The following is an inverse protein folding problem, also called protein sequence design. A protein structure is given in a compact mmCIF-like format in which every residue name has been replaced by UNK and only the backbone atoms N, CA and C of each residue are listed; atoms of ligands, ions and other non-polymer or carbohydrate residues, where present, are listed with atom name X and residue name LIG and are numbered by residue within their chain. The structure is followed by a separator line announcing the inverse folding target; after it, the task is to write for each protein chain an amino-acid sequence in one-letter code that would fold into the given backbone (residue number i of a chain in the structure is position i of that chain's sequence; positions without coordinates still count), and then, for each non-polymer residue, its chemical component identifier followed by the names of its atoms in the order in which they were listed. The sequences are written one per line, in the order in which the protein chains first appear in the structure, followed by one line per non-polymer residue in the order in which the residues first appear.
data_IF_833255565711
#
_entry.id   IF_833255565711
#
_cell.length_a   1.000
_cell.length_b   1.000
_cell.length_c   1.000
_cell.angle_alpha   90.00
_cell.angle_beta   90.00
_cell.angle_gamma   90.00
#
_symmetry.space_group_name_H-M   'P 1'
#
loop_
_entity.id
_entity.type
_entity.pdbx_description
1 polymer ?
#
# COMPACT_ATOMS: atom_id res chain seq x y z
N UNK A 1 -30.21 -17.44 -57.71
CA UNK A 1 -30.96 -17.68 -56.26
C UNK A 1 -30.56 -18.78 -55.42
N UNK A 2 -30.35 -18.21 -54.20
CA UNK A 2 -30.25 -19.02 -52.78
C UNK A 2 -31.50 -19.66 -52.85
N UNK A 3 -31.55 -20.48 -52.59
CA UNK A 3 -32.86 -21.84 -52.73
C UNK A 3 -33.70 -21.05 -50.93
N UNK A 4 -34.54 -21.11 -50.92
CA UNK A 4 -35.40 -20.22 -49.45
C UNK A 4 -34.91 -21.52 -48.03
N UNK A 5 -34.45 -22.60 -48.44
CA UNK A 5 -34.34 -23.65 -47.55
C UNK A 5 -32.86 -23.70 -47.31
N UNK A 6 -32.05 -23.55 -48.33
CA UNK A 6 -30.71 -23.02 -47.56
C UNK A 6 -30.22 -21.77 -47.07
N UNK A 7 -31.25 -20.63 -47.28
CA UNK A 7 -30.99 -19.31 -46.20
C UNK A 7 -31.63 -19.13 -44.82
N UNK A 8 -32.99 -20.30 -44.52
CA UNK A 8 -33.26 -20.68 -43.46
C UNK A 8 -32.07 -21.25 -42.44
N UNK A 9 -31.74 -22.45 -43.23
CA UNK A 9 -30.65 -22.88 -42.58
C UNK A 9 -29.29 -21.86 -41.88
N UNK A 10 -28.66 -20.72 -42.63
CA UNK A 10 -27.54 -19.67 -42.04
C UNK A 10 -27.97 -18.98 -41.62
N UNK A 11 -29.57 -18.62 -41.55
CA UNK A 11 -30.28 -17.98 -40.59
C UNK A 11 -30.18 -18.52 -38.94
N UNK A 12 -30.59 -19.88 -39.22
CA UNK A 12 -30.25 -21.08 -37.66
C UNK A 12 -29.15 -21.16 -37.32
N UNK A 13 -28.11 -21.45 -38.11
CA UNK A 13 -26.61 -21.32 -38.03
C UNK A 13 -26.53 -19.72 -36.96
N UNK A 14 -26.40 -19.14 -38.15
CA UNK A 14 -25.74 -17.45 -37.24
C UNK A 14 -26.59 -16.80 -35.77
N UNK A 15 -27.86 -17.74 -36.36
CA UNK A 15 -28.68 -17.41 -34.29
C UNK A 15 -28.53 -18.19 -33.42
N UNK A 16 -27.71 -19.40 -33.85
CA UNK A 16 -27.09 -20.44 -32.63
C UNK A 16 -25.61 -20.08 -32.16
N UNK A 17 -24.79 -19.31 -33.17
CA UNK A 17 -23.75 -18.50 -32.93
C UNK A 17 -23.96 -17.26 -32.26
N UNK A 18 -25.11 -16.20 -32.59
CA UNK A 18 -24.98 -15.54 -31.72
C UNK A 18 -25.46 -15.60 -30.19
N UNK A 19 -26.45 -16.95 -30.17
CA UNK A 19 -26.91 -16.90 -28.86
C UNK A 19 -25.46 -17.52 -27.72
N UNK A 20 -24.47 -18.71 -28.56
CA UNK A 20 -23.25 -18.87 -27.79
C UNK A 20 -22.32 -18.32 -27.47
N UNK A 21 -22.12 -17.20 -28.28
CA UNK A 21 -21.47 -15.30 -28.05
C UNK A 21 -21.92 -14.75 -26.94
N UNK A 22 -23.48 -14.99 -26.47
CA UNK A 22 -23.83 -14.29 -25.33
C UNK A 22 -23.81 -14.90 -24.75
N UNK A 23 -24.23 -16.07 -24.05
CA UNK A 23 -24.14 -16.86 -23.18
C UNK A 23 -22.48 -17.18 -22.51
N UNK A 24 -21.45 -17.09 -23.71
CA UNK A 24 -20.32 -16.55 -23.09
C UNK A 24 -19.58 -15.59 -22.71
N UNK A 25 -20.52 -14.14 -23.47
CA UNK A 25 -20.31 -13.22 -22.68
C UNK A 25 -21.07 -12.89 -21.27
N UNK A 26 -22.46 -13.39 -21.22
CA UNK A 26 -22.85 -13.69 -19.70
C UNK A 26 -21.85 -14.47 -18.48
N UNK A 27 -21.47 -15.81 -19.36
CA UNK A 27 -20.46 -16.35 -18.24
C UNK A 27 -19.03 -15.49 -17.90
N UNK A 28 -18.54 -15.01 -18.72
CA UNK A 28 -17.84 -13.85 -18.21
C UNK A 28 -18.12 -12.79 -17.10
N UNK A 29 -19.10 -12.49 -17.50
CA UNK A 29 -19.94 -11.03 -16.76
C UNK A 29 -19.80 -11.67 -15.27
N UNK A 30 -20.80 -13.11 -14.88
CA UNK A 30 -21.45 -13.32 -13.89
C UNK A 30 -20.14 -13.89 -13.15
N UNK A 31 -18.98 -14.26 -13.72
CA UNK A 31 -17.54 -14.74 -13.17
C UNK A 31 -17.13 -13.30 -12.61
N UNK A 32 -17.08 -12.22 -13.05
CA UNK A 32 -16.25 -11.42 -13.08
C UNK A 32 -16.69 -10.50 -11.94
N UNK A 33 -17.98 -10.92 -11.50
CA UNK A 33 -18.75 -10.17 -10.14
C UNK A 33 -18.16 -11.34 -8.99
N UNK A 34 -18.16 -12.31 -9.03
CA UNK A 34 -18.31 -13.57 -7.96
C UNK A 34 -17.01 -13.05 -7.37
N UNK A 35 -16.58 -12.93 -6.17
CA UNK A 35 -15.50 -12.25 -5.11
C UNK A 35 -14.59 -13.80 -5.09
N UNK A 36 -13.12 -13.65 -5.51
CA UNK A 36 -12.50 -14.95 -4.59
C UNK A 36 -12.63 -15.20 -3.28
N UNK A 37 -12.59 -13.85 -2.54
CA UNK A 37 -12.86 -14.58 -1.16
C UNK A 37 -13.79 -13.50 -0.91
N UNK A 38 -14.14 -13.91 0.88
CA UNK A 38 -15.51 -12.95 1.33
C UNK A 38 -15.07 -13.33 2.70
N UNK A 39 -15.18 -11.84 3.74
CA UNK A 39 -15.29 -12.15 5.12
C UNK A 39 -16.49 -11.35 5.43
N UNK A 40 -16.80 -12.45 6.17
CA UNK A 40 -18.50 -12.84 6.94
C UNK A 40 -17.89 -12.59 8.41
N UNK A 41 -18.41 -11.24 8.87
CA UNK A 41 -18.37 -11.29 10.14
C UNK A 41 -19.34 -12.30 11.25
N UNK A 42 -19.07 -12.54 12.63
CA UNK A 42 -20.17 -13.55 12.88
C UNK A 42 -21.22 -12.72 13.26
N UNK A 43 -22.62 -13.51 13.06
CA UNK A 43 -23.81 -13.27 13.25
C UNK A 43 -24.40 -11.96 11.75
N UNK A 44 -23.17 -11.85 11.00
CA UNK A 44 -23.58 -10.92 9.87
C UNK A 44 -24.37 -12.42 8.70
N UNK A 45 -24.65 -11.12 7.61
CA UNK A 45 -25.08 -12.07 6.16
C UNK A 45 -23.83 -12.77 5.49
N UNK A 46 -23.85 -13.48 5.26
CA UNK A 46 -22.77 -14.74 4.30
C UNK A 46 -23.26 -13.90 2.73
N UNK A 47 -22.74 -14.15 1.77
CA UNK A 47 -22.58 -13.82 0.90
C UNK A 47 -23.91 -13.82 0.12
N UNK A 48 -24.61 -13.08 -0.61
CA UNK A 48 -25.46 -12.96 -1.27
C UNK A 48 -25.56 -14.20 -2.52
N UNK A 49 -26.58 -15.06 -2.90
CA UNK A 49 -26.66 -16.20 -3.54
C UNK A 49 -26.99 -14.93 -5.13
N UNK A 50 -26.02 -15.18 -5.85
CA UNK A 50 -26.36 -14.75 -7.25
C UNK A 50 -27.73 -15.46 -7.86
N UNK A 51 -28.86 -14.33 -7.97
CA UNK A 51 -30.29 -15.08 -9.12
C UNK A 51 -29.50 -15.93 -10.42
N UNK A 52 -30.54 -16.30 -11.05
CA UNK A 52 -30.22 -16.80 -12.45
C UNK A 52 -29.85 -15.99 -13.00
N UNK A 53 -28.73 -16.46 -14.27
CA UNK A 53 -28.39 -17.89 -14.46
C UNK A 53 -27.47 -18.96 -13.16
N UNK A 54 -27.36 -17.97 -12.32
CA UNK A 54 -25.96 -18.48 -11.30
C UNK A 54 -26.29 -19.53 -10.60
N UNK A 55 -26.29 -20.42 -9.69
CA UNK A 55 -26.51 -21.40 -8.95
C UNK A 55 -25.41 -21.51 -7.60
N UNK A 56 -25.51 -21.46 -6.26
CA UNK A 56 -24.60 -21.17 -5.21
C UNK A 56 -24.54 -22.08 -4.60
N UNK A 57 -23.74 -23.30 -4.44
CA UNK A 57 -23.59 -24.25 -3.65
C UNK A 57 -22.69 -24.23 -2.24
N UNK A 58 -22.96 -24.66 -1.18
CA UNK A 58 -22.07 -24.29 -0.27
C UNK A 58 -21.67 -25.86 0.49
N UNK A 59 -20.34 -26.02 0.57
CA UNK A 59 -19.69 -26.95 0.62
C UNK A 59 -18.83 -26.70 2.12
N UNK A 60 -19.58 -27.36 2.98
CA UNK A 60 -18.92 -27.33 4.09
C UNK A 60 -17.56 -27.94 4.30
N UNK A 61 -16.83 -27.22 4.09
CA UNK A 61 -14.81 -28.00 4.84
C UNK A 61 -14.46 -28.09 5.92
N UNK A 62 -15.46 -29.18 6.26
CA UNK A 62 -14.61 -29.78 7.78
C UNK A 62 -13.41 -30.15 7.63
N UNK A 63 -12.27 -28.76 8.01
CA UNK A 63 -11.20 -29.08 7.72
C UNK A 63 -10.94 -28.93 9.16
N UNK A 64 -11.24 -30.05 10.14
CA UNK A 64 -10.22 -29.60 11.63
C UNK A 64 -8.93 -29.80 11.54
N UNK A 65 -9.16 -28.29 11.12
CA UNK A 65 -7.06 -28.48 11.31
C UNK A 65 -7.34 -27.29 12.41
N UNK A 66 -6.72 -28.06 13.72
CA UNK A 66 -5.87 -27.48 15.00
C UNK A 66 -6.80 -26.02 15.14
N UNK A 67 -7.60 -26.21 16.48
CA UNK A 67 -7.89 -24.87 16.95
C UNK A 67 -7.22 -24.15 17.43
N UNK A 68 -6.66 -23.08 16.26
CA UNK A 68 -5.75 -21.73 16.80
C UNK A 68 -6.96 -21.03 16.55
N UNK A 69 -7.14 -20.44 17.99
CA UNK A 69 -7.94 -19.32 18.58
C UNK A 69 -8.07 -18.04 18.14
N UNK A 70 -7.30 -17.85 16.81
CA UNK A 70 -7.22 -16.87 15.85
C UNK A 70 -7.69 -16.48 14.32
N UNK A 71 -8.06 -18.17 14.11
CA UNK A 71 -8.76 -17.89 12.78
C UNK A 71 -9.82 -18.55 12.87
N UNK A 72 -11.07 -17.50 12.97
CA UNK A 72 -12.19 -18.00 12.21
C UNK A 72 -12.68 -19.32 11.44
N UNK A 73 -13.88 -19.97 12.02
CA UNK A 73 -14.61 -20.61 11.03
C UNK A 73 -14.48 -20.15 9.48
N UNK A 74 -14.21 -21.13 8.55
CA UNK A 74 -13.83 -20.85 6.98
C UNK A 74 -15.08 -22.36 6.68
N UNK A 75 -15.89 -21.93 5.23
CA UNK A 75 -16.49 -22.62 4.09
C UNK A 75 -16.11 -21.94 3.12
N UNK A 76 -16.67 -22.91 2.16
CA UNK A 76 -16.02 -22.66 0.54
C UNK A 76 -17.43 -22.58 -0.09
N UNK A 77 -17.72 -21.54 -0.99
CA UNK A 77 -18.87 -21.77 -1.63
C UNK A 77 -18.38 -22.11 -3.21
N UNK A 78 -19.08 -22.89 -4.11
CA UNK A 78 -18.64 -23.05 -5.24
C UNK A 78 -20.24 -22.51 -6.07
N UNK A 79 -20.00 -21.84 -7.20
CA UNK A 79 -21.14 -21.12 -8.05
C UNK A 79 -20.65 -21.99 -9.47
N UNK A 80 -21.73 -22.09 -10.12
CA UNK A 80 -22.29 -22.90 -10.64
C UNK A 80 -22.92 -21.96 -11.82
N UNK A 81 -23.11 -21.94 -13.13
CA UNK A 81 -23.56 -21.08 -14.23
C UNK A 81 -24.76 -22.21 -14.86
N UNK A 82 -26.04 -21.94 -14.88
CA UNK A 82 -26.69 -22.79 -15.07
C UNK A 82 -26.83 -23.70 -14.64
N UNK A 83 -26.47 -23.91 -13.15
CA UNK A 83 -26.02 -24.83 -12.34
C UNK A 83 -25.75 -26.19 -12.04
N UNK A 84 -24.84 -26.25 -13.43
CA UNK A 84 -24.11 -27.41 -13.95
C UNK A 84 -22.62 -27.00 -14.17
N UNK A 85 -22.44 -25.52 -15.24
CA UNK A 85 -21.16 -25.48 -15.84
C UNK A 85 -20.31 -24.83 -14.12
N UNK A 86 -19.08 -25.47 -13.47
CA UNK A 86 -18.29 -24.66 -13.11
C UNK A 86 -17.86 -23.28 -13.19
N UNK A 87 -18.47 -22.03 -12.35
CA UNK A 87 -18.15 -20.88 -12.47
C UNK A 87 -16.96 -19.88 -11.98
N UNK A 88 -16.96 -20.26 -10.87
CA UNK A 88 -16.22 -20.09 -9.08
C UNK A 88 -16.05 -20.80 -8.45
N UNK A 89 -15.20 -20.63 -7.78
CA UNK A 89 -14.77 -20.88 -6.07
C UNK A 89 -14.76 -19.47 -5.35
N UNK A 90 -15.55 -19.24 -3.94
CA UNK A 90 -14.78 -18.11 -3.22
C UNK A 90 -14.74 -18.69 -1.75
N UNK A 91 -13.57 -18.42 -1.28
CA UNK A 91 -13.65 -19.08 0.57
C UNK A 91 -13.93 -17.70 1.33
N UNK A 92 -15.10 -18.84 2.40
CA UNK A 92 -15.36 -17.54 2.85
C UNK A 92 -14.82 -17.93 4.44
N UNK A 93 -14.36 -16.75 5.05
CA UNK A 93 -13.77 -17.04 6.50
C UNK A 93 -14.72 -15.88 6.77
N UNK A 94 -15.43 -16.51 8.13
CA UNK A 94 -15.95 -15.57 9.43
C UNK A 94 -15.34 -15.57 9.92
N UNK A 95 -14.92 -14.27 10.32
CA UNK A 95 -14.07 -13.50 11.94
C UNK A 95 -15.46 -12.61 12.50
N UNK A 96 -14.66 -12.78 13.72
CA UNK A 96 -15.29 -11.62 14.90
C UNK A 96 -15.61 -10.42 14.53
N UNK A 97 -16.39 -9.52 14.95
CA UNK A 97 -16.44 -7.95 14.33
C UNK A 97 -15.42 -7.59 15.22
N UNK A 98 -14.82 -6.35 13.81
CA UNK A 98 -13.54 -5.51 13.84
C UNK A 98 -13.65 -4.54 14.20
N UNK A 99 -13.41 -3.68 15.69
CA UNK A 99 -13.28 -2.16 16.15
C UNK A 99 -12.17 -1.88 15.83
N UNK A 100 -11.90 -0.37 15.42
CA UNK A 100 -10.83 0.12 15.19
C UNK A 100 -11.22 1.69 15.37
N UNK A 101 -10.34 2.65 16.29
CA UNK A 101 -10.20 3.98 16.32
C UNK A 101 -9.76 4.62 14.80
N UNK A 102 -10.34 5.11 14.23
CA UNK A 102 -10.27 6.19 13.10
C UNK A 102 -9.70 7.06 12.95
N UNK A 103 -8.13 6.95 12.16
CA UNK A 103 -7.25 8.25 12.70
C UNK A 103 -7.56 9.06 11.81
N UNK A 104 -7.20 9.60 10.74
CA UNK A 104 -7.25 11.21 9.94
C UNK A 104 -6.15 12.29 10.44
N UNK A 105 -5.27 12.26 11.55
CA UNK A 105 -4.05 12.70 12.04
C UNK A 105 -3.08 12.65 11.22
N UNK A 106 -2.29 13.72 10.77
CA UNK A 106 -0.92 14.08 10.35
C UNK A 106 -0.27 13.38 11.27
N UNK A 107 0.78 12.97 10.88
CA UNK A 107 1.93 12.11 11.29
C UNK A 107 2.86 12.19 10.83
N UNK A 108 4.16 12.27 11.26
CA UNK A 108 5.57 12.45 10.84
C UNK A 108 6.19 11.42 10.85
N UNK A 109 6.74 11.02 9.92
CA UNK A 109 7.79 9.82 9.70
C UNK A 109 9.08 9.28 9.58
N UNK A 110 9.87 8.59 10.48
CA UNK A 110 11.08 8.61 10.22
C UNK A 110 11.72 7.13 10.20
N UNK A 111 12.27 6.75 8.77
CA UNK A 111 12.32 5.42 8.76
C UNK A 111 14.03 5.33 8.45
N UNK A 112 14.82 4.41 9.31
CA UNK A 112 16.02 4.03 8.71
C UNK A 112 15.74 2.44 7.95
N UNK A 113 16.93 2.84 6.73
CA UNK A 113 17.06 1.37 6.19
C UNK A 113 17.85 0.09 6.65
N UNK A 114 17.46 -0.34 5.93
CA UNK A 114 18.29 -2.03 6.67
C UNK A 114 19.61 -2.28 5.81
N UNK A 115 20.40 -1.70 6.43
CA UNK A 115 21.67 -1.25 6.23
C UNK A 115 21.70 0.08 4.53
N UNK A 116 22.90 0.40 3.80
CA UNK A 116 23.04 1.78 3.21
C UNK A 116 22.69 1.19 2.06
N UNK A 117 21.51 2.01 1.73
CA UNK A 117 21.32 1.55 0.17
C UNK A 117 21.90 2.59 -1.09
N UNK A 118 22.46 1.86 -2.02
CA UNK A 118 22.79 2.57 -2.84
C UNK A 118 21.82 3.43 -4.15
N UNK A 119 22.12 4.84 -4.39
CA UNK A 119 20.88 4.64 -5.27
C UNK A 119 21.18 5.43 -6.36
N UNK A 120 22.76 5.94 -6.54
CA UNK A 120 23.49 5.76 -7.94
C UNK A 120 25.12 5.77 -7.63
N UNK A 121 25.57 5.37 -8.83
CA UNK A 121 27.36 5.81 -8.93
C UNK A 121 28.00 6.82 -9.63
N UNK A 122 28.65 6.98 -9.37
CA UNK A 122 29.42 8.66 -10.31
C UNK A 122 30.80 8.80 -10.04
N UNK A 123 31.23 9.40 -11.22
CA UNK A 123 32.88 9.95 -11.07
C UNK A 123 33.16 10.44 -10.15
N UNK A 124 34.36 10.01 -9.62
CA UNK A 124 35.04 11.16 -8.40
C UNK A 124 36.47 11.64 -9.12
N UNK A 125 37.24 12.36 -8.98
CA UNK A 125 37.98 13.54 -9.40
C UNK A 125 39.21 13.03 -7.94
N UNK A 126 40.48 12.01 -8.83
CA UNK A 126 41.47 11.72 -7.53
C UNK A 126 42.49 12.76 -7.28
N UNK A 127 43.73 12.86 -6.25
CA UNK A 127 44.21 13.74 -6.21
C UNK A 127 45.44 14.12 -7.27
N UNK A 128 45.60 13.16 -8.26
CA UNK A 128 46.21 13.40 -9.17
C UNK A 128 45.09 14.11 -10.90
N UNK A 129 44.08 14.44 -10.26
CA UNK A 129 43.27 15.16 -11.54
C UNK A 129 42.52 14.25 -12.57
N UNK A 130 42.72 13.13 -11.90
CA UNK A 130 42.37 12.00 -13.35
C UNK A 130 40.72 11.51 -12.44
N UNK A 131 39.66 11.52 -13.63
CA UNK A 131 38.52 10.92 -13.37
C UNK A 131 38.08 9.20 -12.67
N UNK A 132 37.70 8.84 -11.56
CA UNK A 132 37.59 7.26 -11.75
C UNK A 132 36.57 7.00 -10.85
N UNK A 133 35.84 5.77 -11.16
CA UNK A 133 34.91 5.12 -10.78
C UNK A 133 34.40 4.03 -10.00
N UNK A 134 35.23 3.91 -9.22
CA UNK A 134 35.71 2.87 -8.51
C UNK A 134 34.55 1.79 -8.64
N UNK A 135 33.44 2.10 -8.39
CA UNK A 135 31.65 0.93 -8.15
C UNK A 135 31.26 1.09 -9.49
N UNK A 136 31.99 1.47 -10.64
CA UNK A 136 31.33 1.22 -12.22
C UNK A 136 31.04 -0.17 -12.06
N UNK A 137 29.66 -0.34 -12.37
CA UNK A 137 29.21 -1.38 -12.86
C UNK A 137 29.07 -2.77 -11.64
N UNK A 138 30.32 -2.08 -10.46
CA UNK A 138 29.76 -3.22 -9.52
C UNK A 138 28.91 -3.20 -8.66
N UNK A 139 28.16 -1.92 -8.06
CA UNK A 139 26.94 -1.90 -7.44
C UNK A 139 26.31 -0.90 -8.37
N UNK A 140 24.78 -1.48 -8.20
CA UNK A 140 23.83 -0.68 -8.61
C UNK A 140 22.71 -0.01 -7.76
N UNK A 141 21.89 1.10 -8.33
CA UNK A 141 21.02 1.77 -7.77
C UNK A 141 19.92 0.53 -6.93
N UNK A 142 19.56 0.35 -5.50
CA UNK A 142 19.06 -0.64 -5.14
C UNK A 142 19.54 -1.70 -4.07
N UNK A 143 21.10 -1.51 -4.59
CA UNK A 143 21.63 -2.30 -3.72
C UNK A 143 22.02 -1.92 -2.07
N UNK A 144 22.07 -2.90 -1.10
CA UNK A 144 22.04 -2.64 0.01
C UNK A 144 23.72 -2.82 0.28
N UNK A 145 24.25 -1.99 0.82
CA UNK A 145 25.49 -2.19 1.47
C UNK A 145 25.33 -2.45 2.96
N UNK A 146 25.98 -4.15 3.60
CA UNK A 146 25.45 -4.39 4.47
C UNK A 146 26.75 -4.59 5.73
N UNK A 147 28.10 -4.45 4.90
CA UNK A 147 29.36 -4.92 5.62
C UNK A 147 30.22 -4.28 4.52
N UNK A 148 31.81 -3.83 5.34
CA UNK A 148 32.68 -3.60 4.87
C UNK A 148 34.00 -4.04 5.23
N UNK A 149 34.70 -5.14 4.92
CA UNK A 149 35.93 -6.04 5.30
C UNK A 149 35.17 -6.72 6.19
N UNK A 150 33.71 -7.07 6.33
CA UNK A 150 33.14 -7.99 7.65
C UNK A 150 32.94 -7.47 8.68
N UNK A 151 33.21 -6.43 9.05
CA UNK A 151 32.21 -5.20 9.76
C UNK A 151 31.26 -4.89 8.96
N UNK A 152 29.64 -4.90 9.93
CA UNK A 152 28.56 -4.65 9.44
C UNK A 152 28.01 -2.81 9.84
N UNK A 153 27.23 -2.79 8.76
CA UNK A 153 27.04 -1.09 8.26
C UNK A 153 26.05 -0.97 8.65
N UNK A 154 24.86 0.14 8.66
CA UNK A 154 23.64 0.47 8.88
C UNK A 154 23.80 1.61 8.76
N UNK A 155 24.55 2.93 8.88
CA UNK A 155 24.55 4.15 8.87
C UNK A 155 25.52 4.60 7.54
N UNK A 156 25.28 5.83 6.79
CA UNK A 156 26.31 5.74 6.19
C UNK A 156 27.73 6.85 6.42
N UNK A 157 27.35 7.32 7.79
CA UNK A 157 28.55 7.68 8.68
C UNK A 157 29.62 6.83 8.62
N UNK A 158 29.23 5.21 9.46
CA UNK A 158 29.75 4.49 9.18
C UNK A 158 30.58 3.45 8.10
N UNK A 159 29.85 3.88 7.07
CA UNK A 159 30.40 3.40 5.87
C UNK A 159 32.06 4.07 5.43
N UNK A 160 31.38 5.74 5.24
CA UNK A 160 32.18 6.90 5.55
C UNK A 160 33.36 6.54 6.22
N UNK A 161 33.34 6.37 7.34
CA UNK A 161 34.62 6.28 8.42
C UNK A 161 35.18 4.90 8.00
N UNK A 162 34.52 3.99 7.91
CA UNK A 162 35.02 2.53 7.05
C UNK A 162 35.93 2.89 5.98
N UNK A 163 35.39 3.80 5.04
CA UNK A 163 36.15 3.82 3.68
C UNK A 163 37.59 4.89 4.00
N UNK A 164 37.13 5.58 4.64
CA UNK A 164 38.26 6.41 5.10
C UNK A 164 39.31 5.85 5.81
N UNK A 165 38.96 5.15 6.83
CA UNK A 165 40.21 3.88 7.27
C UNK A 165 41.18 3.15 6.41
N UNK A 166 40.24 2.35 5.46
CA UNK A 166 40.62 0.99 4.66
C UNK A 166 40.98 1.67 3.40
N UNK A 167 40.42 3.15 2.66
CA UNK A 167 40.65 2.87 1.42
C UNK A 167 41.67 3.07 1.14
N UNK A 168 43.22 3.06 1.25
CA UNK A 168 44.11 2.69 1.15
C UNK A 168 44.54 1.66 0.23
N UNK A 169 44.19 0.66 0.79
CA UNK A 169 43.95 -1.42 0.25
C UNK A 169 42.13 -1.67 -0.43
N UNK A 170 42.80 -2.93 -0.87
CA UNK A 170 41.29 -3.24 -1.51
C UNK A 170 39.67 -3.89 -0.46
N UNK A 171 38.88 -2.86 -0.59
CA UNK A 171 37.39 -3.15 0.43
C UNK A 171 36.68 -3.94 -0.17
N UNK A 172 36.60 -5.12 0.61
CA UNK A 172 35.41 -6.16 0.57
C UNK A 172 33.94 -5.43 0.93
N UNK A 173 33.06 -5.19 0.33
CA UNK A 173 31.72 -4.92 0.48
C UNK A 173 30.58 -6.01 0.16
N UNK A 174 30.06 -5.93 1.79
CA UNK A 174 28.97 -7.03 1.79
C UNK A 174 27.59 -6.57 1.33
N UNK A 175 27.56 -6.64 -0.07
CA UNK A 175 25.99 -6.48 -0.87
C UNK A 175 24.75 -7.30 -0.52
N UNK A 176 23.75 -6.87 -0.31
CA UNK A 176 22.06 -7.44 -0.51
C UNK A 176 21.77 -7.05 -2.02
N UNK A 177 21.38 -7.66 -2.98
CA UNK A 177 20.64 -7.27 -4.06
C UNK A 177 19.50 -8.35 -4.52
N UNK A 178 18.38 -7.71 -4.34
CA UNK A 178 17.19 -8.56 -4.72
C UNK A 178 16.79 -9.70 -3.56
N UNK A 179 17.32 -9.52 -2.35
CA UNK A 179 17.22 -10.73 -1.39
C UNK A 179 18.52 -11.56 -1.74
N UNK A 180 19.67 -11.56 -2.53
CA UNK A 180 20.69 -12.26 -2.39
C UNK A 180 22.03 -11.73 -1.69
N UNK A 181 22.52 -12.00 -0.90
CA UNK A 181 24.08 -11.55 -0.30
C UNK A 181 25.09 -12.05 -1.17
N UNK A 182 25.79 -11.21 -1.76
CA UNK A 182 27.47 -11.39 -2.02
C UNK A 182 28.51 -10.60 -2.02
N UNK A 183 29.74 -10.81 -1.91
CA UNK A 183 30.57 -9.90 -1.49
C UNK A 183 31.41 -8.95 -3.14
N UNK A 184 31.55 -7.75 -3.11
CA UNK A 184 32.32 -7.47 -4.27
C UNK A 184 33.46 -6.53 -3.58
N UNK A 185 34.58 -6.58 -4.34
CA UNK A 185 36.37 -6.24 -4.35
C UNK A 185 36.98 -5.04 -5.03
N UNK A 186 36.33 -3.72 -4.68
CA UNK A 186 36.80 -2.62 -5.15
C UNK A 186 38.39 -2.03 -4.28
N UNK A 187 38.73 -0.86 -5.44
CA UNK A 187 39.67 0.22 -4.86
C UNK A 187 38.65 1.44 -4.93
N UNK A 188 39.28 2.20 -3.42
CA UNK A 188 38.53 3.23 -3.20
C UNK A 188 39.72 4.14 -4.17
N UNK A 189 39.40 5.66 -4.45
CA UNK A 189 39.75 6.69 -4.72
C UNK A 189 40.39 7.33 -4.11
N UNK A 190 41.58 7.93 -4.14
CA UNK A 190 42.11 8.57 -3.52
C UNK A 190 41.83 10.20 -3.81
N UNK A 191 41.02 10.60 -3.11
CA UNK A 191 40.63 12.59 -3.72
C UNK A 191 41.25 13.51 -2.90
N UNK A 192 41.00 14.77 -2.72
CA UNK A 192 41.22 15.59 -1.92
C UNK A 192 40.82 15.67 -0.41
N UNK A 193 39.50 14.69 -0.32
CA UNK A 193 38.79 15.15 0.28
C UNK A 193 38.64 13.44 0.99
N UNK A 194 39.58 12.82 1.15
CA UNK A 194 39.85 11.63 1.48
C UNK A 194 39.06 10.26 0.34
N UNK A 195 39.21 9.05 1.28
CA UNK A 195 39.07 8.08 -0.09
C UNK A 195 37.69 8.11 -0.53
N UNK A 196 36.91 7.88 -1.18
CA UNK A 196 35.75 7.89 -2.25
C UNK A 196 35.43 6.63 -3.24
N UNK A 197 34.12 6.38 -3.19
CA UNK A 197 34.04 4.71 -3.38
C UNK A 197 33.24 5.90 -5.11
N UNK A 198 32.58 6.55 -5.39
CA UNK A 198 31.69 6.97 -5.95
C UNK A 198 30.82 6.58 -6.50
N UNK A 199 29.90 6.44 -5.26
CA UNK A 199 28.38 6.05 -5.11
C UNK A 199 27.87 7.08 -4.12
N UNK A 200 26.27 7.10 -4.23
CA UNK A 200 25.60 7.87 -3.80
C UNK A 200 24.94 7.05 -2.72
N UNK A 201 24.03 7.44 -1.89
CA UNK A 201 23.78 6.76 -1.01
C UNK A 201 22.66 7.23 0.01
N UNK A 202 21.88 6.33 0.78
CA UNK A 202 20.67 6.79 1.63
C UNK A 202 20.83 5.58 2.69
N UNK A 203 20.29 6.14 3.76
CA UNK A 203 20.29 4.97 5.34
C UNK A 203 18.76 5.37 5.72
N UNK A 204 18.11 6.29 5.51
CA UNK A 204 17.06 6.71 6.42
C UNK A 204 16.02 7.48 4.94
N UNK A 205 14.69 7.79 5.29
CA UNK A 205 13.91 8.41 4.84
C UNK A 205 12.86 9.09 5.83
N UNK A 206 12.44 10.09 5.65
CA UNK A 206 11.35 11.33 6.30
C UNK A 206 10.23 11.77 5.01
N UNK A 207 8.85 11.65 6.13
CA UNK A 207 8.14 12.17 5.10
C UNK A 207 6.83 12.56 6.20
N UNK A 208 5.88 12.95 5.66
CA UNK A 208 4.33 13.24 6.38
C UNK A 208 3.58 12.23 5.42
N UNK A 209 2.35 12.13 6.67
CA UNK A 209 1.21 11.17 6.04
C UNK A 209 0.07 11.16 7.17
N UNK A 210 -0.72 10.40 6.80
CA UNK A 210 -1.96 10.42 7.91
C UNK A 210 -2.25 9.00 8.33
N UNK A 211 -2.31 8.94 9.66
CA UNK A 211 -3.17 8.23 10.25
C UNK A 211 -4.21 6.93 10.04
N UNK A 212 -4.23 6.07 9.62
CA UNK A 212 -5.34 5.02 8.70
C UNK A 212 -6.51 5.17 10.08
N UNK A 213 -5.56 4.19 11.17
CA UNK A 213 -6.44 3.72 12.31
C UNK A 213 -5.20 3.10 13.53
N UNK A 214 -5.93 2.97 14.68
CA UNK A 214 -5.57 2.54 15.85
C UNK A 214 -6.07 1.07 16.12
N UNK A 215 -5.72 0.19 16.69
CA UNK A 215 -6.54 -0.78 17.15
C UNK A 215 -6.46 -0.91 18.90
N UNK A 216 -7.92 -1.70 19.30
CA UNK A 216 -7.71 -1.72 20.87
C UNK A 216 -6.02 -1.87 21.45
N UNK A 217 -5.46 -2.87 20.68
CA UNK A 217 -4.37 -3.54 20.93
C UNK A 217 -3.36 -2.56 20.96
N UNK A 218 -3.49 -1.34 20.53
CA UNK A 218 -2.33 -0.20 20.33
C UNK A 218 -1.84 -0.18 19.06
N UNK A 219 -1.80 -1.13 18.04
CA UNK A 219 -1.44 -1.36 17.14
C UNK A 219 -1.89 -0.57 15.79
N UNK A 220 -1.20 0.24 14.88
CA UNK A 220 -1.47 1.15 14.12
C UNK A 220 -1.10 0.59 12.80
N UNK A 221 -2.02 1.07 12.15
CA UNK A 221 -1.88 1.27 10.75
C UNK A 221 -1.73 2.59 9.74
N UNK A 222 -0.65 2.98 8.79
CA UNK A 222 -1.00 4.57 8.15
C UNK A 222 -0.47 4.15 6.58
N UNK A 223 -1.03 5.17 6.27
CA UNK A 223 -0.39 5.13 4.53
C UNK A 223 -1.40 4.92 3.77
N UNK A 224 -1.47 3.32 3.89
CA UNK A 224 -2.85 2.66 2.83
C UNK A 224 -1.36 2.33 1.43
N UNK A 225 0.06 2.57 1.60
CA UNK A 225 0.97 1.90 0.45
C UNK A 225 1.83 2.01 1.59
N UNK A 226 2.76 1.55 0.60
CA UNK A 226 4.21 1.77 1.07
C UNK A 226 5.05 2.74 0.55
N UNK A 227 6.35 3.40 1.57
CA UNK A 227 6.98 3.76 1.67
C UNK A 227 8.18 3.38 0.16
N UNK A 228 8.50 3.42 -1.13
CA UNK A 228 9.33 3.35 -1.91
C UNK A 228 10.27 4.68 -1.66
N UNK A 229 11.59 3.84 -2.35
CA UNK A 229 12.57 5.01 -2.78
C UNK A 229 12.33 5.64 -3.80
N UNK A 230 12.66 7.14 -3.56
CA UNK A 230 12.35 8.15 -4.94
C UNK A 230 13.02 7.78 -6.15
N UNK A 231 14.40 7.51 -6.21
CA UNK A 231 15.23 7.00 -7.07
C UNK A 231 15.50 6.17 -7.87
N UNK A 232 14.76 4.89 -6.83
CA UNK A 232 15.01 3.40 -7.15
C UNK A 232 13.25 3.07 -7.56
N UNK A 233 12.31 3.44 -6.80
CA UNK A 233 10.84 2.94 -7.17
C UNK A 233 10.60 1.78 -6.48
N UNK A 234 11.99 0.92 -5.47
CA UNK A 234 12.07 -0.02 -4.81
C UNK A 234 10.87 0.39 -3.48
N UNK A 235 10.41 -0.97 -2.89
CA UNK A 235 9.95 -0.68 -1.51
C UNK A 235 11.10 -0.71 -0.25
N UNK A 236 10.92 0.48 0.52
CA UNK A 236 11.93 0.08 1.52
C UNK A 236 12.33 -1.08 2.59
N UNK A 237 13.41 -1.47 2.50
CA UNK A 237 13.71 -2.51 3.72
C UNK A 237 13.70 -1.67 4.76
N UNK A 238 13.08 -1.71 5.70
CA UNK A 238 13.69 -0.85 7.36
C UNK A 238 14.30 -1.57 8.47
N UNK A 239 14.87 -1.22 9.06
CA UNK A 239 15.39 -1.70 10.27
C UNK A 239 14.81 -1.34 11.54
N UNK A 240 14.63 -0.09 11.73
CA UNK A 240 13.92 1.03 12.52
C UNK A 240 12.79 2.15 11.92
N UNK A 241 11.80 2.55 12.81
CA UNK A 241 11.06 3.26 11.99
C UNK A 241 10.50 4.08 13.35
N UNK A 242 10.26 5.40 13.56
CA UNK A 242 9.13 6.24 13.86
C UNK A 242 8.30 6.97 13.86
N UNK A 243 7.25 7.22 14.22
CA UNK A 243 5.96 8.14 14.26
C UNK A 243 6.22 9.26 15.43
N UNK A 244 6.19 10.23 14.77
CA UNK A 244 6.55 11.73 15.39
C UNK A 244 5.10 12.81 15.19
N UNK A 245 5.13 13.39 15.96
CA UNK A 245 4.12 14.40 16.19
C UNK A 245 4.75 15.27 15.32
N UNK A 246 3.38 15.64 14.43
CA UNK A 246 3.54 17.09 13.31
C UNK A 246 2.66 18.10 13.23
N UNK A 247 3.27 18.64 12.92
CA UNK A 247 2.11 20.15 12.70
C UNK A 247 2.39 20.18 10.95
N UNK A 248 1.38 20.91 10.48
CA UNK A 248 0.71 21.08 9.17
C UNK A 248 0.99 22.60 9.16
N UNK A 249 2.24 23.08 8.69
CA UNK A 249 2.46 24.01 8.38
C UNK A 249 1.92 25.16 7.19
N UNK A 250 1.71 24.70 5.96
CA UNK A 250 1.77 24.68 4.73
C UNK A 250 0.58 23.55 3.56
N UNK A 251 0.09 24.21 3.27
CA UNK A 251 -0.36 23.07 2.24
C UNK A 251 -0.76 24.08 0.77
N UNK A 252 -0.04 23.16 -0.35
CA UNK A 252 -0.09 23.38 -1.79
C UNK A 252 -0.81 22.73 -2.31
N UNK A 253 -1.67 23.58 -3.22
CA UNK A 253 -2.56 22.77 -3.21
C UNK A 253 -2.74 22.45 -4.55
N UNK A 254 -3.48 20.55 -5.00
CA UNK A 254 -3.17 20.92 -6.13
C UNK A 254 -4.13 20.75 -7.74
N UNK A 255 -2.85 21.04 -9.02
CA UNK A 255 -3.81 21.38 -10.02
C UNK A 255 -3.22 20.07 -10.82
N UNK A 256 -4.05 20.35 -11.67
CA UNK A 256 -3.89 19.03 -12.97
C UNK A 256 -2.39 19.22 -13.38
N UNK A 257 -2.13 18.11 -13.61
CA UNK A 257 -0.39 18.00 -13.71
C UNK A 257 0.51 18.21 -12.57
N UNK A 258 0.09 18.80 -11.55
CA UNK A 258 0.74 19.09 -10.33
C UNK A 258 0.39 18.68 -9.04
N UNK A 259 -0.01 17.68 -8.72
CA UNK A 259 -0.77 16.63 -7.19
C UNK A 259 -0.10 18.30 -6.42
N UNK A 260 -0.70 18.61 -5.62
CA UNK A 260 -0.23 19.45 -4.26
C UNK A 260 0.36 18.46 -3.13
N UNK A 261 0.76 19.10 -2.04
CA UNK A 261 1.51 18.62 -1.24
C UNK A 261 0.75 19.31 0.35
N UNK A 262 1.01 18.47 1.29
CA UNK A 262 1.08 19.06 2.92
C UNK A 262 3.09 19.75 2.87
N UNK A 263 3.09 20.72 3.78
CA UNK A 263 4.13 20.62 3.99
C UNK A 263 3.78 21.05 5.81
N UNK A 264 5.11 20.38 6.27
CA UNK A 264 5.08 20.69 7.63
C UNK A 264 6.14 20.17 8.65
N UNK A 265 5.99 20.20 9.94
CA UNK A 265 7.43 20.05 10.66
C UNK A 265 7.31 19.42 11.68
N UNK A 266 7.98 18.03 11.27
CA UNK A 266 8.45 16.73 12.08
C UNK A 266 9.33 17.57 13.17
N UNK A 267 8.96 17.01 13.89
CA UNK A 267 9.67 17.23 15.89
C UNK A 267 10.26 16.48 16.11
N UNK A 268 11.58 15.66 15.87
CA UNK A 268 12.24 14.62 16.02
C UNK A 268 13.25 14.96 17.65
N UNK A 269 11.68 14.16 18.42
CA UNK A 269 12.12 14.50 20.08
C UNK A 269 12.03 13.42 20.35
N UNK A 270 12.49 12.43 21.24
CA UNK A 270 12.06 11.17 21.98
C UNK A 270 10.93 11.55 22.53
N UNK A 271 10.49 12.51 23.28
CA UNK A 271 9.33 12.72 23.90
C UNK A 271 8.11 12.70 23.05
N UNK A 272 7.91 13.07 21.17
CA UNK A 272 7.28 13.49 20.64
C UNK A 272 7.01 12.16 19.90
N UNK A 273 7.93 11.24 20.23
CA UNK A 273 7.16 9.93 19.19
C UNK A 273 5.99 9.30 19.45
N UNK A 274 5.05 8.74 18.95
CA UNK A 274 3.71 8.99 18.47
C UNK A 274 3.83 7.07 18.67
N UNK A 275 4.72 6.90 18.11
CA UNK A 275 4.62 4.84 17.28
C UNK A 275 5.77 4.19 17.14
N UNK A 276 5.82 3.45 16.81
CA UNK A 276 7.38 2.40 16.25
C UNK A 276 6.79 1.57 15.59
N UNK A 277 7.11 2.22 14.29
CA UNK A 277 7.11 1.64 12.74
C UNK A 277 7.56 -0.28 12.75
N UNK A 278 7.12 -0.80 12.96
CA UNK A 278 7.60 -2.39 12.41
C UNK A 278 8.17 -3.18 11.11
N UNK A 279 6.49 -2.48 10.37
CA UNK A 279 6.50 -3.14 8.65
C UNK A 279 6.75 -2.03 7.72
N UNK A 280 7.01 -1.84 6.56
CA UNK A 280 6.85 -1.08 5.65
C UNK A 280 6.62 -1.98 4.92
N UNK A 281 5.25 -2.35 4.09
CA UNK A 281 4.41 -2.92 3.64
C UNK A 281 3.87 -2.47 2.01
N UNK A 282 3.63 -3.04 0.75
CA UNK A 282 2.41 -2.62 -0.56
C UNK A 282 1.58 -1.96 0.51
N UNK A 283 0.72 -2.52 1.45
CA UNK A 283 -0.81 -1.90 1.97
C UNK A 283 -0.35 -0.85 3.00
N UNK A 284 1.22 -0.41 3.26
CA UNK A 284 0.96 0.73 4.27
C UNK A 284 2.11 0.41 5.25
N UNK A 285 2.20 1.47 6.09
CA UNK A 285 3.27 0.74 7.25
C UNK A 285 2.37 0.86 8.71
N UNK A 286 2.74 -0.03 9.20
CA UNK A 286 2.06 -1.29 10.58
C UNK A 286 3.44 -1.06 11.80
N UNK A 287 2.79 -0.51 12.82
CA UNK A 287 3.68 -0.74 14.21
C UNK A 287 2.77 -0.66 15.26
N UNK A 288 3.67 -0.24 16.59
CA UNK A 288 3.09 0.03 17.97
C UNK A 288 2.85 1.30 18.36
N UNK A 289 1.76 1.40 18.49
CA UNK A 289 1.31 2.84 18.81
C UNK A 289 1.55 3.34 20.27
N UNK A 290 2.21 4.49 20.73
CA UNK A 290 2.22 5.08 22.26
C UNK A 290 1.13 5.76 22.51
N UNK A 291 0.88 5.06 24.02
CA UNK A 291 -0.67 6.06 24.62
C UNK A 291 -0.69 7.31 24.24
N UNK A 292 0.34 8.41 23.80
CA UNK A 292 0.16 9.44 23.00
C UNK A 292 -0.48 9.38 21.44
N UNK A 293 -0.46 8.49 21.18
CA UNK A 293 -0.70 8.56 19.98
C UNK A 293 -2.26 8.36 19.95
N UNK A 294 -2.70 7.19 21.02
CA UNK A 294 -3.94 7.16 21.51
C UNK A 294 -4.85 8.27 22.11
N UNK A 295 -4.32 9.45 22.84
CA UNK A 295 -4.70 10.90 22.72
C UNK A 295 -5.42 11.25 22.48
N UNK A 296 -4.08 11.62 20.66
CA UNK A 296 -4.86 12.26 19.62
C UNK A 296 -5.97 12.05 19.48
N UNK A 297 -6.50 11.02 19.38
CA UNK A 297 -7.41 10.37 18.62
C UNK A 297 -9.09 10.49 19.45
N UNK A 298 -9.52 11.09 18.79
CA UNK A 298 -11.11 11.64 19.44
C UNK A 298 -11.95 10.95 18.58
N UNK A 299 -12.85 10.58 19.48
CA UNK A 299 -13.96 9.87 18.98
C UNK A 299 -14.37 8.47 19.20
N UNK A 300 -15.22 7.69 18.86
CA UNK A 300 -15.57 6.46 19.38
C UNK A 300 -15.04 5.49 17.86
N UNK A 301 -14.69 4.11 18.92
CA UNK A 301 -14.11 2.71 17.86
C UNK A 301 -15.36 2.52 16.88
N UNK A 302 -15.18 2.38 15.65
CA UNK A 302 -16.09 2.39 14.68
C UNK A 302 -15.68 0.70 13.73
N UNK A 303 -16.87 0.29 13.52
CA UNK A 303 -16.86 -1.26 12.96
C UNK A 303 -16.03 -1.30 11.40
N UNK A 304 -14.92 -1.96 11.22
CA UNK A 304 -14.17 -2.32 9.95
C UNK A 304 -15.55 -2.56 9.30
N UNK A 305 -15.78 -2.20 8.06
CA UNK A 305 -16.68 -2.45 6.85
C UNK A 305 -15.69 -3.23 5.53
N UNK A 306 -16.00 -4.81 5.41
CA UNK A 306 -15.27 -5.43 4.52
C UNK A 306 -15.78 -5.10 2.74
N UNK A 307 -14.50 -5.31 2.16
CA UNK A 307 -15.00 -4.98 0.33
C UNK A 307 -15.98 -5.55 -0.04
N UNK A 308 -16.87 -6.63 0.36
CA UNK A 308 -17.99 -7.07 -0.11
C UNK A 308 -19.21 -5.89 0.37
N UNK A 309 -19.03 -5.36 1.17
CA UNK A 309 -20.19 -4.07 1.86
C UNK A 309 -20.10 -2.86 1.47
N UNK A 310 -19.07 -2.44 0.87
CA UNK A 310 -18.63 -0.66 0.08
C UNK A 310 -19.09 -1.15 -1.34
N UNK A 311 -19.73 0.14 -1.30
CA UNK A 311 -21.03 0.22 -2.66
C UNK A 311 -20.64 1.74 -3.20
N UNK A 312 -20.96 1.68 -4.42
CA UNK A 312 -20.47 2.90 -5.36
C UNK A 312 -21.51 4.24 -4.37
N UNK A 313 -21.25 5.59 -4.39
CA UNK A 313 -21.89 6.41 -3.82
C UNK A 313 -21.15 7.12 -3.14
N UNK A 314 -22.17 7.74 -1.94
CA UNK A 314 -21.55 8.68 -0.87
C UNK A 314 -20.50 7.86 0.40
N UNK A 315 -19.64 8.27 0.68
CA UNK A 315 -18.83 8.26 2.03
C UNK A 315 -18.07 9.26 2.18
N UNK A 316 -16.54 9.21 3.34
CA UNK A 316 -16.58 10.29 3.78
C UNK A 316 -15.06 9.84 4.13
N UNK A 317 -13.81 11.03 3.72
CA UNK A 317 -12.86 10.53 4.18
C UNK A 317 -12.67 11.68 5.47
N UNK A 318 -12.15 10.84 6.13
CA UNK A 318 -11.35 11.91 7.61
C UNK A 318 -10.35 12.36 7.60
N UNK A 319 -10.16 14.03 8.01
CA UNK A 319 -9.00 14.44 8.27
C UNK A 319 -8.76 15.54 9.02
N UNK A 320 -7.28 15.74 9.38
CA UNK A 320 -7.06 17.21 10.25
C UNK A 320 -5.85 17.92 9.83
N UNK A 321 -6.21 17.72 8.48
CA UNK A 321 -5.54 18.57 7.40
C UNK A 321 -5.34 19.90 7.93
N UNK A 322 -6.17 20.65 8.06
CA UNK A 322 -6.59 22.03 8.22
C UNK A 322 -6.11 22.25 9.94
N UNK A 323 -5.74 21.42 10.91
CA UNK A 323 -5.59 21.54 12.19
C UNK A 323 -6.75 21.07 12.73
N UNK A 324 -7.98 21.01 12.63
CA UNK A 324 -9.21 19.99 12.90
C UNK A 324 -9.07 19.04 12.40
N UNK A 325 -9.74 17.89 13.62
CA UNK A 325 -10.61 16.46 12.66
C UNK A 325 -11.85 16.81 12.07
N UNK A 326 -11.88 16.49 10.63
CA UNK A 326 -13.33 16.66 9.62
C UNK A 326 -13.42 15.81 9.29
N UNK A 327 -15.04 15.05 8.83
CA UNK A 327 -15.35 14.22 7.73
C UNK A 327 -15.70 15.07 6.64
N UNK A 328 -14.65 15.11 5.44
CA UNK A 328 -15.13 15.31 3.88
C UNK A 328 -15.90 14.60 3.29
N UNK A 329 -16.88 15.20 2.07
CA UNK A 329 -17.79 14.34 1.65
C UNK A 329 -16.97 14.03 0.39
N UNK A 330 -16.62 12.44 -0.11
CA UNK A 330 -16.50 12.12 -1.25
C UNK A 330 -17.75 10.93 -1.94
N UNK A 331 -17.37 10.89 -3.29
CA UNK A 331 -17.99 9.80 -3.67
C UNK A 331 -16.81 8.38 -3.97
N UNK A 332 -17.50 7.43 -3.98
CA UNK A 332 -16.92 6.01 -4.49
C UNK A 332 -17.44 6.18 -5.76
N UNK A 333 -16.52 6.38 -7.07
CA UNK A 333 -17.14 5.86 -8.54
C UNK A 333 -17.05 4.79 -8.86
N UNK A 334 -15.99 3.85 -8.15
CA UNK A 334 -16.15 2.56 -9.08
C UNK A 334 -15.57 1.73 -7.14
N UNK A 335 -15.73 0.43 -7.30
CA UNK A 335 -14.94 -0.45 -6.38
C UNK A 335 -14.64 -1.81 -7.00
N UNK A 336 -13.31 -2.36 -7.15
CA UNK A 336 -12.59 -3.05 -8.07
C UNK A 336 -12.01 -4.01 -6.88
N UNK A 337 -13.34 -4.99 -6.20
CA UNK A 337 -13.10 -6.15 -5.34
C UNK A 337 -11.94 -6.90 -6.04
N UNK A 338 -11.26 -7.11 -7.06
CA UNK A 338 -10.28 -8.07 -7.32
C UNK A 338 -9.37 -7.78 -8.05
N UNK A 339 -8.87 -6.65 -7.85
CA UNK A 339 -7.51 -5.41 -8.04
C UNK A 339 -6.52 -6.23 -7.64
N UNK A 340 -5.37 -6.25 -9.15
CA UNK A 340 -4.44 -6.47 -8.94
C UNK A 340 -3.27 -5.86 -8.04
N UNK A 341 -3.83 -4.87 -7.89
CA UNK A 341 -2.81 -3.89 -7.36
C UNK A 341 -3.78 -3.42 -5.86
N UNK A 342 -3.12 -3.89 -4.67
CA UNK A 342 -3.94 -3.96 -3.73
C UNK A 342 -4.23 -2.04 -3.12
N UNK A 343 -3.71 -1.46 -3.60
CA UNK A 343 -3.49 0.59 -3.52
C UNK A 343 -4.62 0.60 -4.38
N UNK A 344 -5.40 -0.01 -5.51
CA UNK A 344 -6.20 0.41 -6.36
C UNK A 344 -7.30 0.09 -6.10
N UNK A 345 -7.80 -0.48 -4.74
CA UNK A 345 -9.87 -1.43 -4.64
C UNK A 345 -10.82 -0.26 -5.14
N UNK A 346 -10.16 1.16 -4.70
CA UNK A 346 -11.40 1.99 -4.84
C UNK A 346 -10.77 3.49 -5.84
N UNK A 347 -11.95 3.53 -6.21
CA UNK A 347 -11.37 4.75 -7.07
C UNK A 347 -12.17 6.11 -6.59
N UNK A 348 -11.82 7.38 -6.10
CA UNK A 348 -12.59 8.04 -5.60
C UNK A 348 -12.20 9.62 -5.82
N UNK A 349 -13.75 10.44 -5.51
CA UNK A 349 -13.73 11.74 -5.84
C UNK A 349 -13.95 12.68 -4.86
N UNK A 350 -13.32 13.64 -4.43
CA UNK A 350 -13.61 14.67 -3.76
C UNK A 350 -14.81 15.50 -4.11
N UNK A 351 -16.03 15.10 -3.54
CA UNK A 351 -17.10 16.33 -3.72
C UNK A 351 -17.62 17.12 -2.81
N UNK A 352 -16.75 17.40 -1.63
CA UNK A 352 -16.68 18.43 -0.34
C UNK A 352 -16.47 19.92 -1.09
N UNK A 353 -17.51 20.92 -1.24
CA UNK A 353 -16.43 22.38 -1.47
C UNK A 353 -15.30 22.90 -0.69
N UNK A 354 -15.79 22.40 0.48
CA UNK A 354 -14.25 22.91 1.77
C UNK A 354 -13.28 22.21 1.74
N UNK A 355 -13.00 20.76 1.71
CA UNK A 355 -11.91 20.54 1.23
C UNK A 355 -11.28 20.63 -0.78
N UNK A 356 -12.43 20.93 -1.73
CA UNK A 356 -11.94 21.46 -2.80
C UNK A 356 -11.32 22.54 -2.66
N UNK A 357 -11.91 23.85 -2.27
CA UNK A 357 -11.34 24.76 -1.96
C UNK A 357 -9.81 24.99 -0.80
N UNK A 358 -9.76 23.93 0.56
CA UNK A 358 -8.54 23.91 0.89
C UNK A 358 -7.26 23.47 -0.32
N UNK A 359 -7.49 22.27 -0.55
CA UNK A 359 -6.74 21.62 -1.14
C UNK A 359 -6.45 21.29 -2.80
N UNK A 360 -7.47 21.63 -3.36
CA UNK A 360 -7.65 21.28 -5.15
C UNK A 360 -8.16 20.08 -5.31
N UNK A 361 -8.46 18.73 -3.94
CA UNK A 361 -9.00 17.51 -4.15
C UNK A 361 -7.86 16.84 -3.24
N UNK A 362 -7.88 15.32 -3.28
CA UNK A 362 -6.46 14.47 -2.96
C UNK A 362 -5.03 15.27 -3.04
N UNK A 363 -4.31 15.51 -2.15
CA UNK A 363 -2.53 16.16 -2.15
C UNK A 363 -1.66 14.93 -1.69
N UNK A 364 -0.43 14.89 -1.95
CA UNK A 364 0.39 14.12 -1.00
C UNK A 364 0.23 14.80 0.41
N UNK A 365 0.34 13.43 1.36
CA UNK A 365 0.31 13.60 3.05
C UNK A 365 -1.48 13.13 3.30
N UNK A 366 -2.23 13.14 2.42
CA UNK A 366 -3.24 12.68 2.89
C UNK A 366 -3.76 10.77 2.38
N UNK A 367 -2.58 10.79 2.01
CA UNK A 367 -2.10 9.07 1.87
C UNK A 367 -2.39 8.37 3.46
N UNK A 368 -3.00 7.23 3.30
CA UNK A 368 -3.71 7.21 5.03
C UNK A 368 -4.58 7.72 5.51
N UNK A 369 -5.57 8.72 4.84
CA UNK A 369 -6.66 9.77 5.47
C UNK A 369 -8.02 8.07 5.41
N UNK A 370 -8.23 8.04 6.10
CA UNK A 370 -9.52 6.63 6.71
C UNK A 370 -10.92 7.20 5.83
N UNK A 371 -11.48 6.30 4.99
CA UNK A 371 -12.40 6.10 4.48
C UNK A 371 -13.57 5.46 5.31
N UNK A 372 -14.74 6.52 5.20
CA UNK A 372 -15.72 6.19 6.28
C UNK A 372 -17.49 5.85 5.11
N UNK A 373 -17.73 4.62 5.30
CA UNK A 373 -19.32 4.83 5.03
C UNK A 373 -20.48 3.83 5.55
N UNK A 374 -21.16 4.54 5.64
CA UNK A 374 -22.30 3.47 6.35
C UNK A 374 -21.97 3.77 8.18
N UNK A 375 -21.33 4.33 8.84
CA UNK A 375 -20.41 4.33 9.68
C UNK A 375 -19.32 3.50 10.31
N UNK A 376 -18.55 2.65 9.04
CA UNK A 376 -17.67 1.53 9.46
C UNK A 376 -16.65 2.53 8.17
N UNK A 377 -15.13 1.84 9.07
CA UNK A 377 -14.07 2.44 8.08
C UNK A 377 -14.42 1.27 7.30
N UNK A 378 -13.27 1.45 6.18
CA UNK A 378 -14.04 0.51 5.04
C UNK A 378 -12.71 0.99 4.19
N UNK A 379 -11.67 1.79 4.48
CA UNK A 379 -10.63 1.57 3.65
C UNK A 379 -9.44 2.98 4.31
N UNK A 380 -8.51 3.69 2.83
CA UNK A 380 -7.61 4.90 3.43
C UNK A 380 -7.57 4.78 1.74
N UNK A 381 -7.35 6.01 1.59
CA UNK A 381 -7.08 6.85 0.44
C UNK A 381 -5.46 6.87 0.66
N UNK A 382 -5.18 6.47 -1.03
CA UNK A 382 -3.86 5.92 -1.61
C UNK A 382 -3.17 7.25 -2.37
N UNK A 383 -3.46 6.85 -3.29
CA UNK A 383 -2.45 7.45 -4.46
C UNK A 383 -3.72 8.94 -5.37
N UNK A 384 -3.57 10.01 -5.61
CA UNK A 384 -4.04 10.80 -6.13
C UNK A 384 -3.49 10.99 -7.98
N UNK A 385 -4.63 10.98 -8.73
CA UNK A 385 -4.35 10.82 -10.27
C UNK A 385 -3.76 12.31 -10.43
N UNK A 386 -2.72 11.92 -11.07
CA UNK A 386 -1.86 13.51 -11.45
C UNK A 386 -2.52 14.46 -12.45
N UNK A 387 -3.56 14.15 -13.19
CA UNK A 387 -4.09 15.09 -14.00
C UNK A 387 -5.35 15.37 -13.54
N UNK A 388 -5.98 14.70 -12.62
CA UNK A 388 -7.47 15.45 -12.04
C UNK A 388 -6.97 15.05 -10.35
N UNK A 389 -6.37 16.17 -9.70
CA UNK A 389 -6.31 16.09 -8.48
C UNK A 389 -7.66 16.05 -7.59
N UNK A 390 -8.61 16.04 -8.14
CA UNK A 390 -10.20 16.06 -7.50
C UNK A 390 -10.30 14.09 -7.51
N UNK A 391 -9.44 13.50 -7.98
CA UNK A 391 -9.93 11.88 -7.69
C UNK A 391 -8.52 11.73 -7.34
N UNK A 392 -8.78 10.22 -7.24
CA UNK A 392 -7.84 9.09 -6.01
C UNK A 392 -7.94 7.67 -6.24
N UNK A 393 -7.22 7.00 -5.31
CA UNK A 393 -7.36 5.80 -5.47
C UNK A 393 -7.04 5.47 -3.78
N UNK A 394 -8.41 4.40 -3.55
CA UNK A 394 -8.03 3.63 -2.09
C UNK A 394 -7.75 2.26 -1.67
N UNK A 395 -7.29 1.85 -0.94
CA UNK A 395 -6.85 0.56 -0.31
C UNK A 395 -8.32 0.37 0.45
N UNK A 396 -8.64 -1.60 0.51
CA UNK A 396 -9.56 -1.60 1.07
C UNK A 396 -8.93 -2.02 3.09
N UNK A 397 -9.90 -1.44 3.89
CA UNK A 397 -9.12 -1.74 5.33
C UNK A 397 -8.66 -3.26 5.15
N UNK A 398 -9.36 -4.40 4.91
CA UNK A 398 -8.90 -5.53 5.33
C UNK A 398 -7.58 -6.35 4.97
N UNK A 399 -7.13 -5.01 3.55
CA UNK A 399 -5.85 -5.23 3.71
C UNK A 399 -4.53 -4.85 4.21
N UNK A 400 -5.33 -3.50 5.10
CA UNK A 400 -4.64 -3.39 5.92
C UNK A 400 -4.53 -3.93 7.12
N UNK A 401 -5.58 -4.43 7.52
CA UNK A 401 -5.73 -5.16 9.00
C UNK A 401 -5.01 -6.88 9.13
N UNK A 402 -4.51 -6.86 7.98
CA UNK A 402 -3.66 -7.99 7.61
C UNK A 402 -1.96 -7.99 8.17
N UNK A 403 -2.19 -7.01 8.25
CA UNK A 403 -0.66 -6.93 9.15
C UNK A 403 -0.75 -6.76 10.47
N UNK A 404 -2.00 -6.21 10.88
CA UNK A 404 -2.27 -5.88 12.52
C UNK A 404 -2.58 -7.00 13.91
N UNK A 405 -3.08 -8.01 12.69
CA UNK A 405 -3.79 -9.28 13.72
C UNK A 405 -3.14 -10.06 14.52
#
# INVERSE_FOLDING_TARGET
MICRKTYRKYLLVLLGISLLVLGVYDYFRERAQIPDSYIQTEGGAGPETPGFPVAAQIQESVTKASYDSRNGSSYRISYRYLGVIPLKETNVQVTPKTTVMPGGIPIGIYMETDGVMVIGTGKVTGRDGLNYEPAFRLVQAGDYIRSVNGVEIREKEKLIESVEENGSEKLVLGIERSGRTFEIRLQAADTENGYRLGIWVRDNTQGIGTLTFLTENGKFGALGHGINDSDTGELLKISEGKLYDTTVAEIHRGEPGNPGQVAGLIRYRNNLICGQIQENTEAGIFGEGTERLGDKLDGEAVEVGYKQEITEGEAWVRSGINGEMRDYRIAIEEVKRNASDVNKGMILRVTDPELLALTGGIIQGMSGSPIIQNGKLIGAVTHVFVNDPTKGYGIFVEEMLSHVS
#
